data_IF_481731023439
#
_entry.id   IF_481731023439
#
_cell.length_a   1.000
_cell.length_b   1.000
_cell.length_c   1.000
_cell.angle_alpha   90.00
_cell.angle_beta   90.00
_cell.angle_gamma   90.00
#
_symmetry.space_group_name_H-M   'P 1'
#
loop_
_entity.id
_entity.type
_entity.pdbx_description
1 polymer ?
#
# COMPACT_ATOMS: atom_id res chain seq x y z
N UNK A 1 -22.75 19.26 -1.50
CA UNK A 1 -22.24 18.59 -3.04
C UNK A 1 -22.88 18.24 -3.90
N UNK A 2 -24.43 17.89 -4.20
CA UNK A 2 -24.68 17.73 -4.89
C UNK A 2 -25.53 18.83 -5.29
N UNK A 3 -25.83 19.77 -4.46
CA UNK A 3 -26.08 21.22 -4.93
C UNK A 3 -25.18 22.11 -5.91
N UNK A 4 -23.63 22.01 -5.17
CA UNK A 4 -22.60 22.49 -5.30
C UNK A 4 -22.74 22.34 -7.19
N UNK A 5 -22.43 21.32 -7.13
CA UNK A 5 -22.53 20.33 -8.45
C UNK A 5 -23.08 20.62 -9.31
N UNK A 6 -24.42 20.45 -9.01
CA UNK A 6 -25.17 21.12 -10.54
C UNK A 6 -25.59 22.60 -10.58
N UNK A 7 -24.87 23.26 -9.66
CA UNK A 7 -25.15 25.04 -9.99
C UNK A 7 -23.46 25.18 -10.39
N UNK A 8 -22.80 24.53 -10.72
CA UNK A 8 -21.59 25.01 -11.03
C UNK A 8 -20.69 24.04 -12.73
N UNK A 9 -22.16 22.99 -12.42
CA UNK A 9 -22.16 21.87 -13.89
C UNK A 9 -21.04 21.40 -13.92
N UNK A 10 -19.83 21.16 -12.58
CA UNK A 10 -18.86 20.30 -11.95
C UNK A 10 -19.30 18.82 -11.72
N UNK A 11 -18.50 17.73 -12.29
CA UNK A 11 -19.06 16.87 -11.72
C UNK A 11 -18.21 16.12 -10.10
N UNK A 12 -19.11 15.90 -9.58
CA UNK A 12 -18.87 14.70 -8.22
C UNK A 12 -18.23 13.73 -8.55
N UNK A 13 -16.93 13.94 -7.90
CA UNK A 13 -15.98 12.70 -7.71
C UNK A 13 -15.86 12.36 -6.55
N UNK A 14 -15.66 10.69 -6.18
CA UNK A 14 -15.27 9.81 -5.01
C UNK A 14 -13.82 9.44 -5.10
N UNK A 15 -12.82 10.34 -4.57
CA UNK A 15 -11.39 10.07 -4.34
C UNK A 15 -11.09 8.55 -4.00
N UNK A 16 -11.02 7.49 -4.70
CA UNK A 16 -10.35 6.61 -3.93
C UNK A 16 -8.84 6.13 -4.55
N UNK A 17 -7.78 6.21 -3.69
CA UNK A 17 -6.43 6.15 -3.72
C UNK A 17 -6.37 4.50 -4.86
N UNK A 18 -7.10 3.71 -4.50
CA UNK A 18 -7.11 2.20 -5.65
C UNK A 18 -7.28 2.33 -7.08
N UNK A 19 -8.20 3.42 -7.21
CA UNK A 19 -8.40 3.58 -9.02
C UNK A 19 -7.98 4.79 -9.23
N UNK A 20 -6.81 5.74 -8.39
CA UNK A 20 -6.08 6.93 -9.13
C UNK A 20 -4.55 6.00 -10.13
N UNK A 21 -4.67 6.75 -11.37
CA UNK A 21 -3.65 6.66 -11.76
C UNK A 21 -2.25 6.46 -11.04
N UNK A 22 -1.48 5.86 -10.96
CA UNK A 22 -0.76 6.27 -10.22
C UNK A 22 0.76 6.50 -10.96
N UNK A 23 0.58 6.55 -12.59
CA UNK A 23 1.80 7.53 -13.06
C UNK A 23 1.39 9.01 -13.05
N UNK A 24 0.23 9.19 -12.63
CA UNK A 24 -0.43 11.01 -12.14
C UNK A 24 0.48 11.44 -11.13
N UNK A 25 0.34 10.39 -10.29
CA UNK A 25 0.78 10.43 -8.90
C UNK A 25 2.55 10.39 -8.83
N UNK A 26 2.66 10.33 -9.79
CA UNK A 26 4.65 10.67 -10.25
C UNK A 26 4.73 11.99 -9.81
N UNK A 27 4.11 12.80 -10.80
CA UNK A 27 4.39 14.43 -11.31
C UNK A 27 3.99 15.07 -10.14
N UNK A 28 3.02 14.66 -8.71
CA UNK A 28 2.57 16.08 -8.29
C UNK A 28 3.04 15.82 -6.72
N UNK A 29 3.16 16.59 -6.46
CA UNK A 29 3.79 16.39 -4.76
C UNK A 29 3.06 16.14 -3.60
N UNK A 30 3.02 15.64 -2.53
CA UNK A 30 1.69 15.17 -1.88
C UNK A 30 1.57 16.35 -0.40
N UNK A 31 2.57 17.45 -0.77
CA UNK A 31 2.21 18.21 0.00
C UNK A 31 1.48 19.54 -0.16
N UNK A 32 1.60 19.70 -2.01
CA UNK A 32 0.65 20.88 -2.38
C UNK A 32 -0.84 20.29 -2.55
N UNK A 33 -0.87 18.71 -2.91
CA UNK A 33 -2.44 18.31 -2.63
C UNK A 33 -2.84 18.77 -1.24
N UNK A 34 -2.29 18.58 -0.48
CA UNK A 34 -2.50 18.74 1.10
C UNK A 34 -3.25 19.87 1.11
N UNK A 35 -2.23 20.95 0.76
CA UNK A 35 -2.32 22.34 0.99
C UNK A 35 -3.35 23.00 0.05
N UNK A 36 -3.73 22.30 -1.05
CA UNK A 36 -4.69 22.80 -1.85
C UNK A 36 -6.04 21.79 -1.95
N UNK A 37 -6.02 20.90 -0.77
CA UNK A 37 -7.07 19.92 -0.89
C UNK A 37 -7.11 19.26 -2.57
N UNK A 38 -6.50 19.18 -3.24
CA UNK A 38 -6.46 18.68 -4.53
C UNK A 38 -5.66 17.32 -4.66
N UNK A 39 -6.38 16.60 -5.40
CA UNK A 39 -5.44 15.04 -6.14
C UNK A 39 -6.42 14.84 -7.54
N UNK A 40 -5.30 14.40 -8.16
CA UNK A 40 -5.06 14.06 -9.66
C UNK A 40 -5.84 12.19 -9.52
N UNK A 41 -6.98 12.63 -10.52
CA UNK A 41 -7.49 11.06 -10.45
C UNK A 41 -7.18 9.96 -11.47
N UNK A 42 -7.04 10.88 -12.89
CA UNK A 42 -6.81 9.53 -13.96
C UNK A 42 -6.97 10.95 -15.24
N UNK A 43 -7.48 10.04 -16.26
CA UNK A 43 -7.93 10.71 -17.64
C UNK A 43 -9.32 10.81 -17.85
N UNK A 44 -9.54 11.70 -18.80
CA UNK A 44 -10.87 10.95 -19.30
C UNK A 44 -10.32 12.12 -20.70
N UNK A 45 -10.67 11.00 -21.65
CA UNK A 45 -9.95 11.30 -23.28
C UNK A 45 -8.33 11.94 -22.73
N UNK A 46 -8.20 13.03 -23.35
CA UNK A 46 -6.62 13.77 -23.31
C UNK A 46 -6.43 14.75 -22.03
N UNK A 47 -7.77 14.32 -21.15
CA UNK A 47 -7.65 15.25 -19.83
C UNK A 47 -7.36 14.92 -18.29
N UNK A 48 -6.35 15.63 -17.72
CA UNK A 48 -6.47 15.29 -16.79
C UNK A 48 -7.50 15.76 -15.54
N UNK A 49 -8.03 14.36 -15.00
CA UNK A 49 -9.13 14.52 -14.08
C UNK A 49 -8.43 14.94 -12.62
N UNK A 50 -8.75 15.97 -11.48
CA UNK A 50 -8.32 16.27 -10.53
C UNK A 50 -9.92 16.43 -9.46
N UNK A 51 -9.39 15.88 -8.35
CA UNK A 51 -10.53 15.89 -7.34
C UNK A 51 -9.89 17.48 -6.14
N UNK A 52 -11.52 18.09 -5.81
CA UNK A 52 -10.74 19.03 -5.07
C UNK A 52 -11.90 19.56 -4.29
N UNK A 53 -12.13 20.74 -3.23
CA UNK A 53 -13.20 20.68 -2.27
C UNK A 53 -13.84 21.55 -3.27
N UNK A 54 -12.58 22.97 -3.54
CA UNK A 54 -13.53 24.02 -3.77
C UNK A 54 -12.76 24.04 -5.40
N UNK A 55 -13.13 23.76 -6.72
CA UNK A 55 -12.78 24.15 -7.79
C UNK A 55 -13.01 25.55 -8.14
N UNK A 56 -13.58 26.61 -7.53
CA UNK A 56 -13.38 27.85 -7.37
C UNK A 56 -12.06 28.81 -7.45
N UNK A 57 -11.64 27.88 -6.49
CA UNK A 57 -10.19 29.12 -5.98
C UNK A 57 -9.17 29.01 -6.94
N UNK A 58 -8.96 30.11 -7.47
CA UNK A 58 -7.57 30.65 -8.63
C UNK A 58 -6.62 29.81 -7.99
N UNK A 59 -5.72 29.45 -6.88
CA UNK A 59 -4.96 28.59 -6.78
C UNK A 59 -4.75 27.34 -7.27
N UNK A 60 -5.82 27.13 -7.10
CA UNK A 60 -6.10 24.81 -7.48
C UNK A 60 -5.71 25.88 -9.43
N UNK A 61 -6.76 26.49 -9.51
CA UNK A 61 -6.94 26.71 -11.31
C UNK A 61 -5.30 26.79 -11.86
N UNK A 62 -4.33 27.56 -11.14
CA UNK A 62 -3.30 28.02 -11.42
C UNK A 62 -2.26 27.10 -11.35
N UNK A 63 -1.74 26.23 -9.99
CA UNK A 63 -1.47 24.81 -10.13
C UNK A 63 -1.94 23.78 -10.97
N UNK A 64 -2.89 23.23 -11.11
CA UNK A 64 -3.46 22.50 -12.44
C UNK A 64 -3.07 22.71 -13.76
N UNK A 65 -2.80 24.04 -13.67
CA UNK A 65 -2.30 24.61 -15.21
C UNK A 65 -1.08 24.60 -15.51
N UNK A 66 -0.41 24.66 -14.33
CA UNK A 66 1.26 25.11 -14.03
C UNK A 66 1.72 23.37 -14.58
N UNK A 67 1.15 22.33 -13.95
CA UNK A 67 1.90 21.06 -13.52
C UNK A 67 1.07 20.39 -14.78
N UNK A 68 -0.40 20.24 -15.45
CA UNK A 68 -0.96 19.59 -16.47
C UNK A 68 -1.66 20.37 -16.77
N UNK A 69 -0.83 21.93 -17.64
CA UNK A 69 -1.17 22.73 -18.67
C UNK A 69 -2.70 22.88 -18.72
N UNK A 70 -3.38 23.37 -19.85
CA UNK A 70 -4.94 23.89 -19.77
C UNK A 70 -5.23 22.65 -20.06
N UNK A 71 -5.06 21.40 -20.37
CA UNK A 71 -6.07 20.19 -20.21
C UNK A 71 -6.55 19.87 -19.36
N UNK A 72 -7.23 20.17 -18.52
CA UNK A 72 -7.45 20.01 -16.83
C UNK A 72 -8.97 20.24 -16.54
N UNK A 73 -9.35 19.03 -15.88
CA UNK A 73 -11.02 19.24 -15.45
C UNK A 73 -11.18 18.51 -14.26
N UNK A 74 -11.67 19.62 -13.49
CA UNK A 74 -11.86 19.86 -12.10
C UNK A 74 -13.24 19.20 -11.76
N UNK A 75 -13.35 18.11 -10.41
CA UNK A 75 -14.44 17.88 -10.02
C UNK A 75 -14.86 17.87 -8.70
N UNK A 76 -15.69 17.91 -7.78
CA UNK A 76 -16.04 18.05 -6.81
C UNK A 76 -15.76 17.42 -5.92
N UNK A 77 -15.32 16.80 -4.45
CA UNK A 77 -14.75 15.76 -3.93
C UNK A 77 -15.63 15.96 -2.37
N UNK A 78 -15.89 15.03 -1.85
CA UNK A 78 -16.28 15.21 -0.18
C UNK A 78 -14.65 15.43 0.59
N UNK A 79 -14.96 16.46 1.52
CA UNK A 79 -13.77 16.56 2.16
C UNK A 79 -12.73 15.37 3.05
N UNK A 80 -13.52 14.80 3.70
CA UNK A 80 -12.81 13.71 4.25
C UNK A 80 -12.61 12.74 3.15
N UNK A 81 -13.31 12.01 2.46
CA UNK A 81 -12.81 11.14 1.17
C UNK A 81 -11.70 11.53 0.41
N UNK A 82 -11.60 13.25 0.39
CA UNK A 82 -10.23 13.51 -0.29
C UNK A 82 -9.32 13.66 0.88
N UNK A 83 -9.37 14.05 1.82
CA UNK A 83 -8.28 14.42 3.35
C UNK A 83 -8.08 12.63 3.15
N UNK A 84 -8.52 11.87 3.40
CA UNK A 84 -8.16 10.27 3.49
C UNK A 84 -7.03 9.57 2.67
N UNK A 85 -8.20 9.88 1.54
CA UNK A 85 -7.03 9.60 -0.14
C UNK A 85 -5.83 10.43 -0.50
N UNK A 86 -5.65 11.66 0.13
CA UNK A 86 -4.47 12.06 0.43
C UNK A 86 -3.50 11.69 1.24
N UNK A 87 -3.76 11.19 2.37
CA UNK A 87 -2.98 10.80 3.40
C UNK A 87 -2.64 9.25 2.84
N UNK A 88 -3.63 8.50 2.44
CA UNK A 88 -2.92 7.61 1.47
C UNK A 88 -1.72 7.86 0.80
N UNK A 89 -1.77 8.78 -0.05
CA UNK A 89 -0.85 8.99 -0.96
C UNK A 89 0.60 9.87 -0.53
N UNK A 90 0.64 10.55 0.28
CA UNK A 90 1.52 10.56 1.56
C UNK A 90 2.39 9.47 1.75
N UNK A 91 1.60 8.41 2.76
CA UNK A 91 2.00 7.01 3.03
C UNK A 91 2.63 6.53 1.70
N UNK A 92 2.12 6.63 0.70
CA UNK A 92 2.46 6.00 -0.62
C UNK A 92 3.84 6.69 -1.02
N UNK A 93 4.12 7.73 -0.92
CA UNK A 93 5.13 8.77 -1.13
C UNK A 93 6.23 8.63 -0.55
N UNK A 94 5.69 8.30 0.76
CA UNK A 94 7.34 8.14 1.76
C UNK A 94 7.62 7.13 1.29
N UNK A 95 7.14 5.98 1.11
CA UNK A 95 7.54 4.49 0.86
C UNK A 95 7.92 4.00 -0.41
N UNK A 96 8.04 5.04 -1.23
CA UNK A 96 8.34 5.14 -2.56
C UNK A 96 9.78 5.65 -2.41
N UNK A 97 9.91 6.98 -1.63
CA UNK A 97 10.84 7.29 -1.22
C UNK A 97 12.17 6.81 0.07
N UNK A 98 11.61 5.95 0.12
CA UNK A 98 12.49 4.96 1.19
C UNK A 98 13.20 3.77 0.12
N UNK A 99 14.08 3.64 -0.21
CA UNK A 99 14.36 2.45 -1.16
C UNK A 99 14.04 1.58 -0.92
N UNK A 100 13.32 0.59 -1.58
CA UNK A 100 12.66 -0.63 -1.02
C UNK A 100 14.03 -1.49 -0.14
N UNK A 101 13.80 -1.60 1.14
CA UNK A 101 15.12 -2.41 1.96
C UNK A 101 15.39 -3.32 1.28
N UNK A 102 16.68 -3.52 1.30
CA UNK A 102 17.64 -4.45 0.77
C UNK A 102 17.12 -5.04 2.81
N UNK A 103 16.63 -6.37 2.19
CA UNK A 103 16.52 -7.25 4.01
C UNK A 103 17.75 -7.75 3.96
N UNK A 104 18.91 -7.28 4.08
CA UNK A 104 20.54 -8.35 4.06
C UNK A 104 20.49 -8.52 5.78
N UNK A 105 20.68 -9.75 5.84
CA UNK A 105 21.07 -10.67 7.21
C UNK A 105 21.07 -11.54 6.92
N UNK A 106 22.10 -12.42 7.56
CA UNK A 106 22.71 -13.71 7.51
C UNK A 106 21.46 -14.55 7.88
N UNK A 107 20.55 -14.10 8.90
CA UNK A 107 19.90 -15.18 9.89
C UNK A 107 18.14 -14.34 9.25
N UNK A 108 17.85 -15.76 8.94
CA UNK A 108 16.04 -15.58 8.33
C UNK A 108 15.26 -15.65 9.49
N UNK A 109 15.56 -15.53 10.80
CA UNK A 109 14.90 -15.40 11.85
C UNK A 109 14.76 -13.84 12.11
N UNK A 110 16.00 -13.05 11.69
CA UNK A 110 15.98 -11.63 11.84
C UNK A 110 15.22 -11.10 10.41
N UNK A 111 15.35 -11.28 9.97
CA UNK A 111 14.75 -11.22 8.51
C UNK A 111 13.05 -11.06 8.39
N UNK A 112 12.54 -12.30 9.13
CA UNK A 112 11.02 -12.41 9.31
C UNK A 112 10.64 -11.42 10.56
N UNK A 113 11.53 -11.47 11.61
CA UNK A 113 11.09 -10.77 13.16
C UNK A 113 10.68 -9.26 12.54
N UNK A 114 11.82 -8.73 12.02
CA UNK A 114 12.31 -7.37 11.08
C UNK A 114 10.60 -6.86 10.66
N UNK A 115 10.65 -7.73 9.88
CA UNK A 115 8.86 -7.80 8.54
C UNK A 115 7.83 -7.80 9.08
N UNK A 116 7.61 -8.59 10.33
CA UNK A 116 6.69 -9.00 10.91
C UNK A 116 6.11 -7.60 12.16
N UNK A 117 7.13 -7.22 12.83
CA UNK A 117 7.42 -6.19 13.63
C UNK A 117 7.08 -4.80 12.94
N UNK A 118 7.71 -4.45 11.72
CA UNK A 118 7.52 -3.36 10.78
C UNK A 118 5.73 -3.32 10.46
N UNK A 119 4.92 -4.99 10.08
CA UNK A 119 3.91 -4.89 9.92
C UNK A 119 2.82 -4.32 10.96
N UNK A 120 3.04 -5.23 11.98
CA UNK A 120 2.08 -4.85 12.98
C UNK A 120 2.75 -3.21 13.32
N UNK A 121 3.64 -2.49 13.45
CA UNK A 121 3.56 -1.06 13.69
C UNK A 121 2.74 -0.07 12.64
N UNK A 122 3.08 -0.47 11.43
CA UNK A 122 2.40 0.16 10.62
C UNK A 122 0.56 -0.20 10.03
N UNK A 123 0.32 -1.04 11.15
CA UNK A 123 -1.08 -1.64 10.95
C UNK A 123 -1.58 -1.98 10.53
N UNK A 124 -0.29 -3.05 9.10
CA UNK A 124 -0.71 -3.84 8.17
C UNK A 124 -1.91 -4.93 8.59
N UNK A 125 -3.14 -4.83 7.38
CA UNK A 125 -3.94 -6.09 7.37
C UNK A 125 -3.65 -7.37 6.92
N UNK A 126 -2.57 -7.50 5.93
CA UNK A 126 -1.92 -8.53 5.10
C UNK A 126 -0.26 -7.84 4.40
N UNK A 127 0.26 -9.02 4.99
CA UNK A 127 1.51 -9.43 4.54
C UNK A 127 1.89 -10.19 3.60
N UNK A 128 2.62 -9.67 2.29
CA UNK A 128 2.31 -10.87 0.93
C UNK A 128 4.03 -10.86 0.67
N UNK A 129 4.34 -12.21 0.58
CA UNK A 129 6.01 -12.70 0.47
C UNK A 129 5.62 -13.07 -1.06
N UNK A 130 5.88 -12.58 -2.05
CA UNK A 130 5.74 -13.08 -3.49
C UNK A 130 6.93 -13.06 -3.86
N UNK A 131 7.17 -14.41 -4.74
CA UNK A 131 8.65 -15.12 -5.10
C UNK A 131 8.67 -14.27 -6.96
N UNK A 132 9.68 -13.78 -7.12
CA UNK A 132 10.25 -13.19 -8.58
C UNK A 132 11.55 -14.14 -9.55
N UNK A 133 11.20 -14.00 -10.18
CA UNK A 133 12.63 -14.43 -10.81
C UNK A 133 14.19 -14.34 -10.09
N UNK A 134 14.41 -13.37 -9.67
CA UNK A 134 15.79 -13.34 -9.56
C UNK A 134 15.42 -12.85 -7.59
N UNK A 135 14.09 -12.54 -6.76
CA UNK A 135 14.17 -12.07 -6.21
C UNK A 135 12.96 -12.36 -5.16
N UNK A 136 12.31 -12.36 -4.00
CA UNK A 136 11.18 -12.60 -3.29
C UNK A 136 11.11 -10.91 -2.98
N UNK A 137 9.30 -11.00 -3.36
CA UNK A 137 9.28 -8.93 -2.91
C UNK A 137 8.67 -9.17 -1.71
N UNK A 138 8.11 -8.30 -0.95
CA UNK A 138 7.16 -8.11 -0.02
C UNK A 138 6.57 -6.94 -0.07
N UNK A 139 5.35 -7.13 0.60
CA UNK A 139 4.42 -6.11 0.56
C UNK A 139 2.80 -6.42 1.71
N UNK A 140 3.25 -4.89 2.26
CA UNK A 140 1.84 -4.99 3.38
C UNK A 140 0.58 -4.23 2.51
N UNK A 141 -0.47 -4.60 2.82
CA UNK A 141 -1.57 -3.96 2.78
C UNK A 141 -2.35 -3.13 4.00
N UNK A 142 -2.07 -2.13 3.75
CA UNK A 142 -2.93 -0.94 4.69
C UNK A 142 -4.00 -0.02 4.36
N UNK A 143 -4.90 -0.02 4.87
CA UNK A 143 -6.13 0.70 4.38
C UNK A 143 -6.36 0.56 3.02
N UNK A 144 -6.88 -0.95 1.86
CA UNK A 144 -6.99 -1.62 1.70
C UNK A 144 -5.77 -1.28 0.06
N UNK A 145 -4.80 -0.61 0.54
CA UNK A 145 -3.69 -0.30 -0.46
C UNK A 145 -2.98 -1.00 -0.47
N UNK A 146 -1.95 -1.66 -1.19
CA UNK A 146 -0.82 -2.96 -1.45
C UNK A 146 0.21 -1.98 -1.93
N UNK A 147 1.20 -2.05 -0.86
CA UNK A 147 2.56 -0.99 -0.83
C UNK A 147 3.64 -1.93 -0.92
N UNK A 148 4.74 -1.66 -1.50
CA UNK A 148 5.82 -2.56 -1.91
C UNK A 148 6.81 -1.98 -0.38
N UNK A 149 7.08 -3.11 0.51
CA UNK A 149 8.14 -2.59 1.87
C UNK A 149 9.15 -3.27 1.60
N UNK A 150 9.57 -4.23 1.34
CA UNK A 150 11.24 -4.65 1.37
C UNK A 150 11.35 -5.76 -0.08
N UNK A 151 12.46 -5.96 -0.31
CA UNK A 151 13.14 -7.35 -1.16
C UNK A 151 14.29 -8.45 -0.41
N UNK A 152 14.08 -9.43 -0.60
CA UNK A 152 14.09 -10.60 0.32
C UNK A 152 15.41 -10.93 -1.20
N UNK A 153 16.91 -10.78 -0.51
CA UNK A 153 17.49 -12.02 -1.88
C UNK A 153 17.14 -13.33 -1.95
N UNK A 154 17.54 -13.37 -2.89
CA UNK A 154 17.08 -14.95 -3.79
C UNK A 154 17.74 -16.44 -3.22
N UNK A 155 19.37 -16.14 -2.40
CA UNK A 155 19.71 -17.14 -1.78
C UNK A 155 18.88 -16.84 -0.19
N UNK A 156 17.92 -15.94 0.35
CA UNK A 156 18.06 -15.92 1.25
C UNK A 156 16.26 -16.54 1.66
N UNK A 157 15.67 -16.80 0.28
CA UNK A 157 14.20 -16.70 -0.13
C UNK A 157 14.43 -18.10 0.69
N UNK A 158 14.76 -19.03 0.55
CA UNK A 158 14.06 -20.66 1.18
C UNK A 158 14.02 -21.04 2.33
N UNK A 159 15.32 -19.81 3.08
CA UNK A 159 15.38 -19.94 4.33
C UNK A 159 13.98 -18.98 5.00
N UNK A 160 13.63 -18.33 4.63
CA UNK A 160 12.59 -17.50 5.26
C UNK A 160 11.23 -17.73 4.91
N UNK A 161 10.94 -18.51 3.61
CA UNK A 161 9.84 -19.17 3.98
C UNK A 161 10.09 -20.52 4.76
N UNK A 162 11.05 -21.16 4.88
CA UNK A 162 10.96 -22.29 5.52
C UNK A 162 10.62 -21.90 7.10
N UNK A 163 11.47 -20.80 7.62
CA UNK A 163 10.67 -19.88 8.94
C UNK A 163 9.50 -19.87 8.81
N UNK A 164 8.64 -19.12 8.08
CA UNK A 164 7.61 -18.73 8.21
C UNK A 164 6.65 -20.40 8.04
N UNK A 165 7.04 -21.11 7.60
CA UNK A 165 6.47 -22.35 8.10
C UNK A 165 6.28 -23.22 8.92
N UNK A 166 8.07 -23.21 9.55
CA UNK A 166 7.97 -23.66 10.89
C UNK A 166 7.19 -23.16 12.10
N UNK A 167 6.98 -21.33 11.85
CA UNK A 167 5.92 -20.85 12.64
C UNK A 167 4.55 -20.70 12.65
N UNK A 168 4.07 -21.62 11.25
CA UNK A 168 3.19 -21.42 11.44
C UNK A 168 2.09 -23.04 11.08
N UNK A 169 3.25 -23.74 11.65
CA UNK A 169 2.81 -25.21 11.78
C UNK A 169 3.00 -26.18 10.23
N UNK A 170 3.48 -25.66 9.17
CA UNK A 170 3.18 -25.72 7.33
C UNK A 170 4.51 -26.87 7.52
N UNK A 171 4.15 -27.96 6.39
CA UNK A 171 5.11 -28.41 6.17
C UNK A 171 6.56 -28.18 5.41
N UNK A 172 7.45 -28.37 5.91
CA UNK A 172 8.49 -27.19 5.56
C UNK A 172 9.20 -28.21 4.19
N UNK A 173 8.93 -29.40 4.34
CA UNK A 173 8.97 -30.59 2.92
C UNK A 173 8.09 -30.25 1.90
N UNK A 174 6.96 -30.11 1.97
CA UNK A 174 6.04 -29.94 1.27
C UNK A 174 6.49 -28.09 -0.29
N UNK A 175 6.50 -28.75 -0.90
CA UNK A 175 6.66 -27.30 -1.87
C UNK A 175 5.56 -27.39 -3.43
N UNK A 176 4.90 -28.24 -3.59
CA UNK A 176 4.07 -28.68 -4.25
C UNK A 176 2.54 -28.47 -3.95
N UNK A 177 1.95 -28.45 -2.84
CA UNK A 177 0.48 -28.42 -2.29
C UNK A 177 0.45 -26.92 -1.77
N UNK A 178 -0.55 -26.41 -1.52
CA UNK A 178 -1.05 -25.17 -0.94
C UNK A 178 -0.96 -25.66 0.34
N UNK A 179 -0.95 -24.78 1.03
CA UNK A 179 -0.71 -25.33 2.90
C UNK A 179 -1.14 -23.42 3.30
N UNK A 180 -2.30 -24.06 4.62
CA UNK A 180 -2.35 -23.02 5.50
C UNK A 180 -1.83 -23.25 6.83
N UNK A 181 -1.84 -22.30 7.82
CA UNK A 181 -1.49 -22.48 8.83
C UNK A 181 -1.58 -20.77 9.68
N UNK A 182 -1.33 -21.15 11.15
CA UNK A 182 -1.19 -20.00 12.45
C UNK A 182 -0.18 -19.78 12.78
N UNK A 183 0.14 -18.51 12.76
CA UNK A 183 1.85 -17.53 13.46
C UNK A 183 0.79 -17.04 14.52
N UNK A 184 1.67 -17.51 16.21
CA UNK A 184 1.37 -16.85 17.56
C UNK A 184 2.80 -16.03 16.98
N UNK A 185 2.64 -14.71 17.25
CA UNK A 185 4.13 -13.86 17.04
C UNK A 185 3.74 -12.72 18.05
N UNK A 186 4.56 -13.06 18.96
CA UNK A 186 5.22 -12.29 20.38
C UNK A 186 6.08 -10.98 19.56
N UNK A 187 5.64 -9.99 19.60
CA UNK A 187 6.82 -8.91 19.61
C UNK A 187 7.95 -8.53 20.18
N UNK A 188 8.62 -9.02 20.33
CA UNK A 188 10.19 -8.86 21.11
C UNK A 188 10.51 -7.10 21.59
N UNK A 189 9.73 -6.61 20.95
CA UNK A 189 9.68 -5.45 21.52
C UNK A 189 8.65 -4.45 22.75
N UNK A 190 7.66 -4.78 22.36
CA UNK A 190 6.04 -4.19 22.99
C UNK A 190 5.75 -5.63 24.16
N UNK A 191 6.29 -6.84 23.82
CA UNK A 191 5.49 -8.63 24.63
C UNK A 191 4.28 -8.57 24.22
N UNK A 192 3.28 -7.32 22.86
CA UNK A 192 2.17 -8.09 22.47
C UNK A 192 2.36 -9.34 21.32
N UNK A 193 1.02 -10.08 22.02
CA UNK A 193 0.66 -11.01 21.28
C UNK A 193 0.32 -11.20 19.71
N UNK A 194 0.62 -11.42 18.66
CA UNK A 194 -0.20 -10.97 17.25
C UNK A 194 -0.93 -12.37 16.59
N UNK A 195 -2.11 -12.64 16.30
CA UNK A 195 -2.06 -13.80 15.90
C UNK A 195 -2.19 -13.22 14.31
N UNK A 196 -1.71 -14.55 13.25
CA UNK A 196 -1.60 -14.33 11.88
C UNK A 196 -2.48 -15.61 10.95
N UNK A 197 -2.81 -15.47 10.58
CA UNK A 197 -3.22 -16.83 9.21
C UNK A 197 -2.21 -16.39 8.54
N UNK A 198 -1.92 -17.88 7.90
CA UNK A 198 -0.84 -17.96 6.81
C UNK A 198 -1.06 -19.00 5.89
N UNK A 199 -1.22 -18.42 4.60
CA UNK A 199 -1.51 -19.29 3.70
C UNK A 199 -0.27 -19.01 2.52
N UNK A 200 -0.20 -20.93 2.14
CA UNK A 200 1.00 -20.73 1.32
C UNK A 200 0.69 -20.90 -0.36
N UNK A 201 0.84 -20.51 -1.25
CA UNK A 201 0.65 -20.84 -2.78
C UNK A 201 1.56 -21.28 -3.33
N UNK A 202 1.67 -22.35 -4.28
CA UNK A 202 2.60 -22.56 -5.09
C UNK A 202 2.42 -21.81 -6.48
N UNK A 203 3.90 -21.48 -6.82
CA UNK A 203 3.63 -20.24 -8.09
C UNK A 203 4.95 -20.63 -8.87
N UNK A 204 5.00 -19.92 -10.17
CA UNK A 204 6.23 -20.42 -10.82
C UNK A 204 7.30 -20.53 -10.57
N UNK A 205 7.52 -19.15 -9.62
CA UNK A 205 8.98 -18.60 -8.97
C UNK A 205 9.18 -19.09 -7.77
N UNK A 206 8.09 -20.65 -7.22
CA UNK A 206 7.95 -20.84 -5.71
C UNK A 206 7.39 -20.23 -4.70
N UNK A 207 7.46 -20.96 -3.64
CA UNK A 207 6.20 -19.87 -2.76
C UNK A 207 5.81 -18.82 -2.28
N UNK A 208 4.61 -18.73 -2.59
CA UNK A 208 4.45 -17.66 -2.21
C UNK A 208 3.52 -17.40 -0.77
N UNK A 209 3.31 -16.65 -0.17
CA UNK A 209 2.93 -16.83 1.10
C UNK A 209 1.84 -15.08 1.34
N UNK A 210 0.41 -15.57 1.93
CA UNK A 210 0.34 -14.29 2.20
C UNK A 210 -0.14 -14.66 4.06
N UNK A 211 0.12 -13.23 4.28
CA UNK A 211 -0.35 -13.31 5.89
C UNK A 211 -1.32 -12.24 6.79
N UNK A 212 -2.32 -12.75 6.94
CA UNK A 212 -3.43 -11.87 7.62
C UNK A 212 -2.99 -11.92 8.97
N UNK A 213 -3.09 -10.64 9.74
CA UNK A 213 -2.91 -9.91 11.04
C UNK A 213 -4.02 -9.93 11.16
N UNK A 214 -4.43 -10.70 12.14
CA UNK A 214 -5.81 -10.51 13.30
C UNK A 214 -5.62 -9.60 14.34
N UNK A 215 -5.77 -8.40 14.32
CA UNK A 215 -5.79 -7.37 15.21
C UNK A 215 -6.83 -7.74 16.50
N UNK A 216 -6.47 -8.16 17.34
CA UNK A 216 -6.81 -8.15 18.91
C UNK A 216 -7.08 -6.64 19.08
N UNK A 217 -7.48 -5.80 18.94
CA UNK A 217 -8.51 -5.54 19.47
C UNK A 217 -9.73 -5.81 20.42
N UNK A 218 -8.67 -6.13 21.86
CA UNK A 218 -9.30 -5.94 22.51
C UNK A 218 -9.81 -4.87 23.33
N UNK A 219 -11.82 -4.59 22.95
CA UNK A 219 -12.68 -4.39 24.13
C UNK A 219 -12.37 -3.76 25.06
#
# INVERSE_FOLDING_TARGET
LDVLSIQLRIPKIDPEFSRIDKKLLAEVNPKWCRELNLIPIGYVKDRVVLACIDPMQDAIKQKAREVFGDKVLLGIANSKSLSETITVFEQYRKNQKSPVQQVSGNNATAIVDKILIEAIETGASDVHFEPLKNHMRVRFRSDGVMMPQSIIENDQVISVIGRLKVMSGADVSEKRHHQDGRILFENPVTGQNVDMRASFYVTVYGEKLVLRVLSNKVE
#
